data_IF_379448863447
#
_entry.id   IF_379448863447
#
_cell.length_a   1.000
_cell.length_b   1.000
_cell.length_c   1.000
_cell.angle_alpha   90.00
_cell.angle_beta   90.00
_cell.angle_gamma   90.00
#
_symmetry.space_group_name_H-M   'P 1'
#
loop_
_entity.id
_entity.type
_entity.pdbx_description
1 polymer ?
#
# COMPACT_ATOMS: atom_id res chain seq x y z
N UNK A 1 -9.93 10.02 -10.52
CA UNK A 1 -9.16 9.65 -10.61
C UNK A 1 -8.11 10.71 -10.36
N UNK A 2 -7.15 10.07 -9.44
CA UNK A 2 -5.90 11.30 -8.79
C UNK A 2 -4.63 10.49 -9.11
N UNK A 3 -3.79 11.43 -9.45
CA UNK A 3 -1.93 10.49 -9.93
C UNK A 3 -1.32 11.55 -8.52
N UNK A 4 -0.72 11.14 -7.90
CA UNK A 4 0.23 11.68 -7.18
C UNK A 4 1.81 11.13 -7.83
N UNK A 5 2.68 11.70 -7.58
CA UNK A 5 3.95 12.00 -8.01
C UNK A 5 4.85 12.23 -6.66
N UNK A 6 5.43 11.51 -5.96
CA UNK A 6 6.39 12.01 -4.44
C UNK A 6 7.76 11.53 -4.81
N UNK A 7 8.56 12.47 -4.32
CA UNK A 7 9.85 12.59 -3.94
C UNK A 7 9.99 13.18 -2.62
N UNK A 8 10.23 11.49 -1.38
CA UNK A 8 10.84 12.08 -0.37
C UNK A 8 12.43 11.45 -0.19
N UNK A 9 13.04 12.40 0.39
CA UNK A 9 14.74 11.92 0.69
C UNK A 9 14.87 11.61 1.72
N UNK A 10 14.34 11.63 2.74
CA UNK A 10 14.44 10.84 4.15
C UNK A 10 13.68 10.09 4.69
N UNK A 11 13.05 8.89 3.51
CA UNK A 11 12.29 8.01 4.01
C UNK A 11 12.86 6.78 5.08
N UNK A 12 12.39 6.56 5.90
CA UNK A 12 12.80 5.34 7.19
C UNK A 12 12.21 3.89 6.21
N UNK A 13 13.78 3.31 6.19
CA UNK A 13 13.72 2.24 5.00
C UNK A 13 12.84 0.51 6.41
N UNK A 14 14.67 0.93 7.68
CA UNK A 14 14.05 -0.28 8.63
C UNK A 14 15.78 0.24 9.78
N UNK A 15 15.43 -0.32 10.74
CA UNK A 15 16.48 -0.79 11.58
C UNK A 15 17.42 -2.33 11.32
N UNK A 16 19.21 -2.19 11.58
CA UNK A 16 19.39 -3.27 11.81
C UNK A 16 20.84 -3.69 12.71
N UNK A 17 20.93 -4.34 13.27
CA UNK A 17 21.78 -4.53 14.44
C UNK A 17 22.85 -5.39 13.92
N UNK A 18 23.97 -4.45 13.97
CA UNK A 18 25.07 -5.53 13.45
C UNK A 18 26.44 -4.62 14.04
N UNK A 19 27.47 -5.44 14.42
CA UNK A 19 28.55 -5.08 15.51
C UNK A 19 28.77 -4.58 16.69
N UNK A 20 27.28 -4.97 17.34
CA UNK A 20 27.14 -4.68 18.93
C UNK A 20 26.30 -3.09 19.04
N UNK A 21 25.79 -2.52 17.70
CA UNK A 21 25.25 -1.39 17.17
C UNK A 21 23.53 -1.38 16.60
N UNK A 22 23.40 -0.15 16.61
CA UNK A 22 21.82 -0.51 15.73
C UNK A 22 21.94 0.87 14.59
N UNK A 23 21.81 0.30 13.53
CA UNK A 23 22.03 0.93 12.05
C UNK A 23 20.26 1.37 12.07
N UNK A 24 20.25 3.03 11.92
CA UNK A 24 19.05 3.15 11.12
C UNK A 24 18.84 3.60 9.50
N UNK A 25 18.34 2.80 8.42
CA UNK A 25 18.69 3.40 7.31
C UNK A 25 17.43 4.44 6.55
N UNK A 26 18.12 5.20 6.05
CA UNK A 26 16.95 6.12 5.26
C UNK A 26 17.30 5.79 3.91
N UNK A 27 16.61 6.51 3.18
CA UNK A 27 16.50 7.06 1.61
C UNK A 27 15.73 7.40 1.07
N UNK A 28 16.22 8.23 0.05
CA UNK A 28 15.27 8.94 -1.05
C UNK A 28 14.09 7.57 -1.98
N UNK A 29 13.16 8.22 -1.33
CA UNK A 29 11.96 7.51 -2.29
C UNK A 29 11.48 8.69 -3.35
N UNK A 30 11.24 7.78 -4.83
CA UNK A 30 10.55 7.67 -5.88
C UNK A 30 9.46 7.32 -5.69
N UNK A 31 8.38 7.57 -5.43
CA UNK A 31 7.01 6.77 -5.24
C UNK A 31 5.69 7.82 -6.55
N UNK A 32 5.13 6.94 -7.02
CA UNK A 32 4.40 6.89 -8.23
C UNK A 32 2.71 6.45 -7.43
N UNK A 33 1.58 7.07 -7.14
CA UNK A 33 0.50 6.49 -6.97
C UNK A 33 -1.09 7.10 -7.83
N UNK A 34 -1.41 5.56 -8.14
CA UNK A 34 -2.97 6.01 -9.21
C UNK A 34 -4.17 5.38 -8.32
N UNK A 35 -5.03 6.37 -8.19
CA UNK A 35 -5.88 5.41 -7.89
C UNK A 35 -7.25 6.66 -7.79
N UNK A 36 -8.60 5.78 -7.73
CA UNK A 36 -9.89 6.24 -8.36
C UNK A 36 -11.07 6.05 -6.79
N UNK A 37 -12.11 6.49 -7.10
CA UNK A 37 -13.35 6.58 -6.19
C UNK A 37 -14.29 6.25 -6.91
N UNK A 38 -15.10 5.14 -7.33
CA UNK A 38 -16.49 5.46 -7.97
C UNK A 38 -17.76 5.32 -6.34
N UNK A 39 -18.43 6.04 -6.31
CA UNK A 39 -19.86 5.89 -5.70
C UNK A 39 -21.27 6.21 -6.82
N UNK A 40 -21.58 5.51 -6.43
CA UNK A 40 -23.17 5.35 -7.26
C UNK A 40 -24.26 4.78 -6.07
N UNK A 41 -25.59 5.50 -6.42
CA UNK A 41 -26.65 5.18 -5.58
C UNK A 41 -27.76 5.29 -6.48
N UNK A 42 -28.71 4.28 -6.41
CA UNK A 42 -30.29 4.08 -7.19
C UNK A 42 -31.36 4.00 -6.52
N UNK A 43 -31.87 4.56 -6.71
CA UNK A 43 -33.87 3.81 -6.06
C UNK A 43 -34.41 4.12 -7.34
N UNK A 44 -34.81 2.41 -7.01
CA UNK A 44 -35.41 1.86 -7.88
C UNK A 44 -36.76 2.41 -7.60
N UNK A 45 -37.16 2.43 -6.29
CA UNK A 45 -38.55 3.03 -5.58
C UNK A 45 -38.13 3.47 -4.42
N UNK A 46 -39.06 4.28 -3.54
CA UNK A 46 -38.52 4.90 -2.18
C UNK A 46 -38.04 4.06 -1.25
N UNK A 47 -38.54 2.71 -1.32
CA UNK A 47 -38.36 1.59 -0.18
C UNK A 47 -37.17 0.71 -1.07
N UNK A 48 -36.44 0.68 -2.27
CA UNK A 48 -35.89 -0.35 -3.05
C UNK A 48 -34.65 0.16 -3.36
N UNK A 49 -33.64 0.68 -2.82
CA UNK A 49 -32.18 0.84 -2.76
C UNK A 49 -30.89 0.23 -3.34
N UNK A 50 -30.47 0.53 -4.10
CA UNK A 50 -28.47 0.20 -4.29
C UNK A 50 -27.79 0.80 -4.78
N UNK A 51 -26.91 0.96 -3.43
CA UNK A 51 -25.58 1.69 -3.37
C UNK A 51 -24.16 0.59 -3.56
N UNK A 52 -23.59 1.20 -4.16
CA UNK A 52 -22.19 1.23 -4.54
C UNK A 52 -21.07 1.90 -4.58
N UNK A 53 -20.14 1.35 -3.70
CA UNK A 53 -19.03 2.01 -3.35
C UNK A 53 -17.53 0.77 -4.28
N UNK A 54 -16.53 1.62 -5.13
CA UNK A 54 -15.43 0.97 -5.69
C UNK A 54 -14.25 2.06 -5.89
N UNK A 55 -13.48 1.41 -4.78
CA UNK A 55 -11.86 2.01 -4.70
C UNK A 55 -10.78 1.74 -5.13
N UNK A 56 -10.16 1.36 -6.73
CA UNK A 56 -8.80 0.81 -7.26
C UNK A 56 -7.98 1.99 -6.73
N UNK A 57 -6.63 1.31 -5.93
CA UNK A 57 -5.58 1.93 -5.75
C UNK A 57 -4.48 1.18 -6.41
N UNK A 58 -3.28 1.60 -6.63
CA UNK A 58 -2.36 1.16 -7.22
C UNK A 58 -0.93 2.46 -6.45
N UNK A 59 0.09 1.91 -5.86
CA UNK A 59 1.40 2.78 -6.07
C UNK A 59 2.26 1.54 -5.94
N UNK A 60 3.52 2.14 -6.16
CA UNK A 60 4.91 1.79 -6.53
C UNK A 60 5.72 2.62 -6.33
N UNK A 61 6.91 2.44 -5.63
CA UNK A 61 7.78 2.85 -4.61
C UNK A 61 9.27 2.46 -4.69
N UNK A 62 10.23 3.21 -5.45
CA UNK A 62 11.64 2.53 -5.84
C UNK A 62 12.84 3.70 -4.65
N UNK A 63 13.26 3.03 -3.91
CA UNK A 63 14.59 3.50 -3.21
C UNK A 63 15.54 3.74 -3.59
N UNK A 64 16.38 5.00 -3.70
CA UNK A 64 17.48 5.24 -3.90
C UNK A 64 18.30 6.25 -3.02
N UNK A 65 19.63 5.84 -3.19
CA UNK A 65 20.76 6.52 -2.31
C UNK A 65 20.29 6.28 -0.85
N UNK A 66 20.73 5.09 -0.48
CA UNK A 66 21.09 4.37 1.08
C UNK A 66 21.57 5.12 1.99
N UNK A 67 20.98 5.58 2.90
CA UNK A 67 21.72 6.44 4.26
C UNK A 67 21.79 5.87 5.18
N UNK A 68 23.12 5.25 6.26
CA UNK A 68 23.01 5.31 7.49
C UNK A 68 22.60 6.66 8.61
N UNK A 69 21.80 6.28 9.52
CA UNK A 69 21.76 7.51 10.04
C UNK A 69 23.08 7.91 10.98
N UNK A 70 23.95 8.73 11.02
CA UNK A 70 25.11 9.17 11.85
C UNK A 70 24.67 10.05 13.42
N UNK A 71 24.61 10.88 12.81
CA UNK A 71 23.74 12.02 14.23
C UNK A 71 22.40 12.94 13.70
N UNK A 72 21.32 12.50 13.95
CA UNK A 72 20.31 13.32 13.56
C UNK A 72 19.96 14.37 14.21
N UNK A 73 21.07 15.32 15.00
CA UNK A 73 20.73 16.48 15.62
C UNK A 73 21.79 17.34 14.92
N UNK A 74 22.64 16.82 14.20
CA UNK A 74 23.61 17.33 14.07
C UNK A 74 23.20 19.22 12.87
N UNK A 75 23.54 19.92 12.91
CA UNK A 75 22.91 20.94 12.31
C UNK A 75 23.25 21.04 10.91
N UNK A 76 23.87 20.87 10.00
CA UNK A 76 24.54 20.03 8.88
C UNK A 76 24.03 18.73 8.56
N UNK A 77 23.12 18.96 7.57
CA UNK A 77 22.66 17.92 6.79
C UNK A 77 23.42 17.01 6.58
N UNK A 78 24.80 16.92 5.88
CA UNK A 78 25.76 16.12 5.55
C UNK A 78 26.36 15.29 6.56
N UNK A 79 26.26 15.73 8.14
CA UNK A 79 26.70 15.16 9.38
C UNK A 79 25.88 14.35 9.61
N UNK A 80 24.23 14.12 9.33
CA UNK A 80 23.32 13.33 9.72
C UNK A 80 23.53 11.74 9.10
N UNK A 81 24.10 11.74 8.04
CA UNK A 81 23.59 10.51 7.44
C UNK A 81 25.03 10.35 6.29
N UNK A 82 25.47 9.13 6.59
CA UNK A 82 26.63 8.42 5.66
C UNK A 82 25.97 7.62 4.44
N UNK A 83 26.13 7.76 3.22
CA UNK A 83 26.16 7.22 2.25
C UNK A 83 26.36 6.11 2.15
N UNK A 84 25.16 4.74 1.73
CA UNK A 84 25.25 3.37 2.06
C UNK A 84 25.44 2.91 0.81
N UNK A 85 26.70 2.04 0.20
CA UNK A 85 26.74 1.64 -1.20
C UNK A 85 26.08 0.01 -1.37
N UNK A 86 24.74 -0.35 -1.46
CA UNK A 86 24.81 -1.52 -2.02
C UNK A 86 25.96 -2.39 -2.71
N UNK A 87 26.51 -3.31 -2.39
CA UNK A 87 27.48 -4.61 -2.75
C UNK A 87 26.21 -5.24 -3.67
N UNK A 88 26.19 -5.33 -5.11
CA UNK A 88 25.35 -6.04 -5.81
C UNK A 88 25.77 -7.60 -5.60
N UNK A 89 24.78 -8.16 -5.27
CA UNK A 89 24.99 -10.50 -5.36
C UNK A 89 23.55 -10.04 -5.55
N UNK A 90 23.36 -11.20 -7.10
CA UNK A 90 22.55 -11.07 -7.40
C UNK A 90 21.33 -12.47 -7.00
N UNK A 91 20.19 -12.32 -7.18
CA UNK A 91 18.95 -13.27 -7.08
C UNK A 91 18.04 -13.68 -5.89
N UNK A 92 18.21 -13.13 -5.15
CA UNK A 92 17.65 -13.03 -3.68
C UNK A 92 16.94 -12.24 -3.30
N UNK A 93 16.69 -10.84 -3.89
CA UNK A 93 15.55 -9.90 -3.58
C UNK A 93 16.16 -9.68 -2.13
N UNK A 94 17.45 -8.99 -1.97
CA UNK A 94 17.91 -8.44 -0.43
C UNK A 94 19.12 -6.73 -1.55
N UNK A 95 19.27 -6.63 -0.25
CA UNK A 95 20.57 -5.83 -0.55
C UNK A 95 21.83 -5.45 0.55
N UNK A 96 22.39 -5.88 0.07
CA UNK A 96 23.73 -6.18 0.85
C UNK A 96 24.35 -4.23 1.38
N UNK A 97 24.66 -4.75 2.12
CA UNK A 97 25.72 -3.28 2.43
C UNK A 97 26.79 -3.39 2.99
N UNK A 98 27.58 -2.71 2.89
CA UNK A 98 28.74 -2.15 3.46
C UNK A 98 29.05 -1.24 4.23
N UNK A 99 29.02 -1.41 5.35
CA UNK A 99 29.09 -0.09 7.05
C UNK A 99 30.65 0.09 6.94
N UNK A 100 31.47 -0.59 6.63
CA UNK A 100 32.73 0.01 6.70
C UNK A 100 33.64 0.21 5.61
N UNK A 101 32.99 0.22 4.53
CA UNK A 101 33.98 0.40 3.38
C UNK A 101 35.01 0.12 2.52
N UNK A 102 34.73 -1.22 2.85
CA UNK A 102 35.80 -2.00 2.51
C UNK A 102 35.10 -2.93 1.01
N UNK A 103 33.82 -2.53 0.72
CA UNK A 103 33.65 -3.26 -0.42
C UNK A 103 33.28 -4.81 -0.59
N UNK A 104 33.01 -5.18 0.93
CA UNK A 104 32.14 -6.50 0.98
C UNK A 104 30.97 -5.71 2.06
N UNK A 105 30.32 -7.05 1.43
CA UNK A 105 28.38 -7.19 2.46
C UNK A 105 29.10 -7.22 3.64
N UNK A 106 28.68 -6.47 4.88
CA UNK A 106 28.64 -6.43 6.45
C UNK A 106 27.27 -7.18 6.99
N UNK A 107 26.13 -6.66 5.90
CA UNK A 107 24.59 -7.67 6.21
C UNK A 107 23.96 -7.23 5.62
N UNK A 108 22.31 -7.32 5.28
CA UNK A 108 21.69 -7.81 4.32
C UNK A 108 19.93 -7.22 5.06
N UNK A 109 19.23 -6.24 4.08
CA UNK A 109 17.90 -5.96 4.02
C UNK A 109 17.68 -6.28 3.14
N UNK A 110 15.74 -6.53 3.15
CA UNK A 110 14.87 -7.06 2.20
C UNK A 110 15.09 -5.42 1.23
N UNK A 111 15.13 -5.75 0.11
CA UNK A 111 14.71 -4.63 -1.09
C UNK A 111 13.06 -4.17 -0.68
N UNK A 112 13.97 -2.50 -0.21
CA UNK A 112 12.23 -1.64 0.59
C UNK A 112 11.92 -1.14 -0.46
N UNK A 113 12.12 -1.40 -1.67
CA UNK A 113 11.15 -1.25 -3.20
C UNK A 113 10.25 -1.77 -3.18
N UNK A 114 8.62 -1.34 -3.25
CA UNK A 114 7.54 -1.80 -3.65
C UNK A 114 6.58 -1.71 -4.88
N UNK A 115 5.89 -2.71 -5.06
CA UNK A 115 4.53 -2.10 -5.75
C UNK A 115 2.89 -3.12 -5.27
N UNK A 116 2.13 -2.19 -4.32
CA UNK A 116 0.98 -2.27 -3.92
C UNK A 116 -0.06 -2.19 -5.02
N UNK A 117 -1.31 -2.88 -4.79
CA UNK A 117 -2.40 -3.06 -5.54
C UNK A 117 -3.19 -3.08 -4.43
N UNK A 118 -4.34 -2.83 -4.55
CA UNK A 118 -5.86 -2.68 -3.81
C UNK A 118 -6.85 -2.27 -4.83
N UNK A 119 -7.91 -3.31 -4.61
CA UNK A 119 -9.46 -3.03 -4.77
C UNK A 119 -9.94 -3.08 -4.01
N UNK A 120 -10.98 -2.53 -3.42
CA UNK A 120 -12.20 -2.53 -2.30
C UNK A 120 -13.67 -1.70 -3.04
N UNK A 121 -14.32 -2.84 -2.42
CA UNK A 121 -15.72 -2.27 -3.32
C UNK A 121 -16.53 -3.07 -2.27
N UNK A 122 -17.65 -2.26 -2.09
CA UNK A 122 -18.83 -2.43 -1.76
C UNK A 122 -19.95 -2.11 -2.26
N UNK A 123 -20.97 -3.36 -2.27
CA UNK A 123 -22.62 -3.20 -2.78
C UNK A 123 -23.19 -3.28 -1.82
N UNK A 124 -24.54 -2.60 -1.46
CA UNK A 124 -25.57 -2.67 -0.79
C UNK A 124 -26.92 -2.31 -1.67
N UNK A 125 -27.71 -3.72 -1.21
CA UNK A 125 -28.88 -3.87 -1.27
C UNK A 125 -29.45 -3.17 -0.11
N UNK A 126 -30.89 -2.44 -0.59
CA UNK A 126 -31.31 -2.15 0.81
C UNK A 126 -33.03 -2.47 0.47
N UNK A 127 -33.86 -3.06 0.75
CA UNK A 127 -35.36 -3.15 0.49
C UNK A 127 -36.12 -2.97 1.79
N UNK A 128 -36.95 -2.21 1.92
CA UNK A 128 -38.12 -1.85 2.54
C UNK A 128 -39.47 -2.65 2.32
N UNK A 129 -39.70 -3.87 2.61
CA UNK A 129 -40.57 -4.60 2.22
C UNK A 129 -41.69 -4.79 3.15
N UNK A 130 -42.05 -4.31 3.97
CA UNK A 130 -42.71 -3.56 4.87
C UNK A 130 -42.65 -2.48 5.74
N UNK A 131 -43.54 -1.81 6.12
CA UNK A 131 -43.15 -0.55 6.75
C UNK A 131 -42.60 -0.89 8.03
N UNK A 132 -41.50 -0.31 8.41
CA UNK A 132 -40.54 -1.13 8.88
C UNK A 132 -40.16 -1.88 9.39
N UNK A 133 -39.99 -2.70 8.53
CA UNK A 133 -39.47 -4.02 7.92
C UNK A 133 -38.49 -3.86 6.97
N UNK A 134 -37.23 -4.11 6.95
CA UNK A 134 -36.15 -4.26 6.08
C UNK A 134 -35.21 -5.07 5.90
N UNK A 135 -34.86 -5.80 4.73
CA UNK A 135 -33.88 -6.43 4.16
C UNK A 135 -32.49 -5.75 3.49
N UNK A 136 -31.20 -6.08 4.35
CA UNK A 136 -30.00 -5.82 3.40
C UNK A 136 -29.19 -6.85 3.06
N UNK A 137 -29.02 -6.80 1.79
CA UNK A 137 -28.06 -7.67 1.40
C UNK A 137 -26.33 -6.50 1.26
N UNK A 138 -25.30 -6.96 1.51
CA UNK A 138 -24.25 -6.27 1.92
C UNK A 138 -23.20 -7.23 0.73
N UNK A 139 -22.42 -6.88 -0.25
CA UNK A 139 -21.60 -7.54 -0.49
C UNK A 139 -20.03 -7.28 -0.84
N UNK A 140 -19.12 -7.48 0.38
CA UNK A 140 -17.86 -6.48 0.40
C UNK A 140 -16.96 -7.57 -0.77
N UNK A 141 -15.71 -7.02 -1.41
CA UNK A 141 -15.06 -7.56 -2.89
C UNK A 141 -13.78 -6.65 -2.17
N UNK A 142 -12.87 -7.49 -1.64
CA UNK A 142 -11.40 -6.88 -1.50
C UNK A 142 -10.39 -7.77 -2.92
N UNK A 143 -9.26 -7.33 -3.35
CA UNK A 143 -8.20 -7.59 -3.83
C UNK A 143 -7.28 -6.86 -3.48
N UNK A 144 -6.01 -7.43 -3.02
CA UNK A 144 -4.36 -6.73 -2.28
C UNK A 144 -3.39 -7.41 -3.17
N UNK A 145 -2.56 -7.08 -3.25
CA UNK A 145 -1.00 -7.50 -3.43
C UNK A 145 -0.32 -6.81 -3.07
N UNK A 146 1.41 -7.39 -2.98
CA UNK A 146 2.16 -6.78 -2.02
C UNK A 146 3.68 -6.83 -2.57
N UNK A 147 4.49 -6.73 -3.55
CA UNK A 147 5.69 -6.90 -3.71
C UNK A 147 6.56 -6.02 -3.83
N UNK A 148 8.23 -6.17 -3.39
CA UNK A 148 9.13 -6.34 -3.46
C UNK A 148 9.72 -5.78 -4.90
N UNK A 149 8.77 -6.05 -5.38
CA UNK A 149 9.40 -5.33 -6.82
C UNK A 149 8.97 -3.96 -7.21
N UNK A 150 9.76 -2.99 -7.69
CA UNK A 150 9.43 -1.35 -8.69
C UNK A 150 8.81 -2.16 -9.75
N UNK A 151 7.24 -1.74 -10.09
CA UNK A 151 7.30 -1.44 -11.39
C UNK A 151 7.17 -0.17 -11.82
N UNK A 152 7.82 0.03 -12.85
CA UNK A 152 8.11 1.66 -13.46
C UNK A 152 6.72 1.78 -14.03
N UNK A 153 5.97 1.55 -14.44
CA UNK A 153 4.98 1.97 -15.16
C UNK A 153 3.27 1.56 -14.04
N UNK A 154 2.97 2.83 -13.36
CA UNK A 154 2.30 2.47 -11.93
C UNK A 154 0.55 2.48 -12.84
N UNK A 155 0.04 2.71 -14.54
CA UNK A 155 -0.73 1.99 -15.31
C UNK A 155 -0.90 0.19 -15.22
N UNK A 156 0.12 -0.23 -15.28
CA UNK A 156 0.78 -1.22 -15.49
C UNK A 156 0.06 -2.24 -13.99
N UNK A 157 0.99 -1.60 -12.71
CA UNK A 157 0.25 -2.12 -11.80
C UNK A 157 -1.35 -1.74 -11.55
N UNK A 158 -2.00 -0.46 -11.82
CA UNK A 158 -3.40 -0.17 -11.75
C UNK A 158 -3.95 -1.10 -12.57
N UNK A 159 -3.67 -1.72 -13.80
CA UNK A 159 -4.42 -2.55 -14.62
C UNK A 159 -4.17 -4.07 -14.09
N UNK A 160 -3.31 -4.31 -13.44
CA UNK A 160 -2.14 -5.46 -12.91
C UNK A 160 -3.42 -6.23 -11.65
N UNK A 161 -5.07 -5.47 -11.29
CA UNK A 161 -5.29 -5.10 -9.73
C UNK A 161 -6.51 -6.27 -10.44
N UNK A 162 -6.87 -6.39 -11.68
CA UNK A 162 -8.00 -7.03 -12.30
C UNK A 162 -8.09 -8.83 -12.13
N UNK A 163 -6.55 -8.97 -12.13
CA UNK A 163 -5.83 -10.27 -12.52
C UNK A 163 -5.53 -11.06 -10.72
N UNK A 164 -5.45 -9.97 -10.28
CA UNK A 164 -5.59 -10.27 -8.17
C UNK A 164 -6.74 -11.52 -7.88
N UNK A 165 -6.28 -12.43 -6.79
CA UNK A 165 -7.31 -13.36 -6.29
C UNK A 165 -8.18 -12.66 -5.22
N UNK A 166 -9.30 -12.69 -5.24
CA UNK A 166 -10.74 -11.96 -4.86
C UNK A 166 -11.38 -12.34 -3.58
N UNK A 167 -11.16 -11.90 -2.81
CA UNK A 167 -11.80 -12.14 -1.09
C UNK A 167 -13.44 -11.84 -1.22
N UNK A 168 -14.66 -12.48 -1.24
CA UNK A 168 -15.67 -11.61 -1.15
C UNK A 168 -16.36 -12.01 0.21
N UNK A 169 -16.34 -11.17 0.68
CA UNK A 169 -17.79 -11.06 2.04
C UNK A 169 -19.52 -10.61 1.76
N UNK A 170 -20.14 -11.50 2.33
CA UNK A 170 -21.69 -11.54 1.91
C UNK A 170 -21.97 -11.78 3.13
N UNK A 171 -23.34 -10.51 3.63
CA UNK A 171 -23.67 -10.23 4.83
C UNK A 171 -25.15 -10.13 4.63
N UNK A 172 -26.10 -10.85 5.23
CA UNK A 172 -27.66 -10.73 5.36
C UNK A 172 -27.90 -9.98 6.53
N UNK A 173 -29.15 -9.27 6.40
CA UNK A 173 -29.65 -8.82 7.27
C UNK A 173 -31.40 -8.37 7.13
N UNK A 174 -31.96 -9.01 7.99
CA UNK A 174 -33.47 -8.76 8.43
C UNK A 174 -33.81 -8.31 9.14
N UNK A 175 -34.68 -7.33 9.46
CA UNK A 175 -35.49 -6.76 10.63
C UNK A 175 -36.79 -7.03 9.98
N UNK A 176 -37.90 -7.53 11.25
CA UNK A 176 -39.36 -7.41 10.83
C UNK A 176 -40.17 -6.79 12.43
N UNK A 177 -40.77 -6.01 11.90
CA UNK A 177 -41.77 -4.76 12.45
C UNK A 177 -42.66 -5.29 13.44
N UNK A 178 -43.19 -5.37 14.21
CA UNK A 178 -43.92 -6.01 15.04
C UNK A 178 -44.83 -5.24 15.81
N UNK A 179 -46.43 -4.30 15.55
CA UNK A 179 -47.09 -3.34 16.04
C UNK A 179 -47.89 -4.90 17.24
N UNK A 180 -47.75 -4.63 17.83
CA UNK A 180 -48.81 -5.06 18.82
C UNK A 180 -50.36 -4.46 19.23
#
# INVERSE_FOLDING_TARGET
TNFEDLTDNNQYITQKSFGGSTRFLVGKIERNTLYTTLRAEYFITPEFSLQYYGSPYASTGKFKNIYKVRNPYAHLVENRYTPMKPVILTGDNKLYLDDNGDNKADYYISNPDFNFQEFRSNFVLRWEYKAGSTFYLVWSHNRSSYDNLYQDKITKSFSGITGLTPQNLFMLKLSYWLSL
#
